data_IF_252769283185
#
_entry.id   IF_252769283185
#
_cell.length_a   1.000
_cell.length_b   1.000
_cell.length_c   1.000
_cell.angle_alpha   90.00
_cell.angle_beta   90.00
_cell.angle_gamma   90.00
#
_symmetry.space_group_name_H-M   'P 1'
#
loop_
_entity.id
_entity.type
_entity.pdbx_description
1 polymer ?
#
# COMPACT_ATOMS: atom_id res chain seq x y z
N UNK A 1 -8.42 3.07 11.33
CA UNK A 1 -7.96 2.56 9.79
C UNK A 1 -9.35 3.16 8.93
N UNK A 2 -9.09 3.21 8.24
CA UNK A 2 -9.98 3.86 7.01
C UNK A 2 -11.24 2.69 6.51
N UNK A 3 -12.61 2.54 6.42
CA UNK A 3 -13.55 1.89 5.70
C UNK A 3 -12.82 1.33 4.44
N UNK A 4 -12.88 -0.13 4.11
CA UNK A 4 -12.87 -0.34 2.01
C UNK A 4 -13.98 0.33 2.27
N UNK A 5 -13.60 0.62 0.50
CA UNK A 5 -14.19 1.47 -0.51
C UNK A 5 -14.93 0.58 -1.22
N UNK A 6 -15.42 -0.80 -1.15
CA UNK A 6 -16.07 -1.97 -2.09
C UNK A 6 -16.59 -2.95 -0.61
N UNK A 7 -16.96 -3.76 -1.39
CA UNK A 7 -16.94 -5.42 -1.19
C UNK A 7 -16.25 -6.15 -1.20
N UNK A 8 -15.25 -5.99 -0.24
CA UNK A 8 -14.20 -6.33 0.23
C UNK A 8 -13.37 -6.46 1.59
N UNK A 9 -12.94 -7.81 2.30
CA UNK A 9 -12.55 -7.67 3.86
C UNK A 9 -10.67 -7.33 3.48
N UNK A 10 -10.25 -6.44 4.13
CA UNK A 10 -9.22 -5.33 4.48
C UNK A 10 -7.84 -6.47 4.69
N UNK A 11 -8.10 -7.16 5.22
CA UNK A 11 -7.09 -8.30 5.71
C UNK A 11 -7.93 -9.24 6.01
N UNK A 12 -7.53 -10.38 4.99
CA UNK A 12 -7.84 -11.73 5.27
C UNK A 12 -6.83 -13.09 5.76
N UNK A 13 -6.58 -13.64 6.79
CA UNK A 13 -5.60 -14.54 7.04
C UNK A 13 -5.93 -15.84 6.42
N UNK A 14 -4.94 -16.52 6.13
CA UNK A 14 -5.20 -17.07 4.89
C UNK A 14 -3.61 -18.44 5.69
N UNK A 15 -4.21 -19.47 6.54
CA UNK A 15 -3.09 -20.07 6.88
C UNK A 15 -2.03 -19.24 7.61
N UNK A 16 -0.67 -19.34 7.47
CA UNK A 16 0.30 -18.38 8.19
C UNK A 16 0.36 -17.16 7.19
N UNK A 17 0.13 -16.80 6.29
CA UNK A 17 -0.34 -15.73 5.63
C UNK A 17 -1.01 -14.70 5.74
N UNK A 18 -1.01 -13.32 5.74
CA UNK A 18 -2.04 -12.66 5.96
C UNK A 18 -2.29 -11.99 4.22
N UNK A 19 -3.62 -11.46 3.92
CA UNK A 19 -3.63 -11.62 2.47
C UNK A 19 -4.23 -10.17 2.44
N UNK A 20 -3.45 -8.81 2.14
CA UNK A 20 -4.35 -8.00 1.89
C UNK A 20 -4.59 -7.34 1.04
N UNK A 21 -5.66 -6.20 0.78
CA UNK A 21 -6.29 -5.88 -0.29
C UNK A 21 -5.83 -4.50 -0.63
N UNK A 22 -5.85 -4.43 -1.89
CA UNK A 22 -5.37 -3.05 -2.33
C UNK A 22 -5.42 -1.92 -1.90
N UNK A 23 -4.61 -1.00 -1.31
CA UNK A 23 -4.70 -0.12 -1.16
C UNK A 23 -4.57 1.37 -1.95
N UNK A 24 -5.28 2.73 -1.72
CA UNK A 24 -5.37 3.73 -2.67
C UNK A 24 -5.19 4.75 -1.60
N UNK A 25 -4.61 5.99 -2.45
CA UNK A 25 -4.54 6.88 -1.94
C UNK A 25 -5.66 7.92 -1.45
N UNK A 26 -6.57 7.30 -0.59
CA UNK A 26 -8.27 7.73 -0.41
C UNK A 26 -7.83 8.17 1.22
N UNK A 27 -9.05 9.36 1.68
CA UNK A 27 -9.68 9.34 2.76
C UNK A 27 -10.78 9.17 2.71
N UNK A 28 -11.28 8.45 3.51
CA UNK A 28 -12.97 8.45 3.88
C UNK A 28 -13.52 7.74 2.05
N UNK A 29 -12.73 7.33 1.22
CA UNK A 29 -13.48 7.22 -0.12
C UNK A 29 -13.19 8.21 -1.16
N UNK A 30 -12.76 9.44 -1.05
CA UNK A 30 -12.20 10.51 -1.99
C UNK A 30 -10.78 10.25 -2.04
N UNK A 31 -10.33 10.23 -3.19
CA UNK A 31 -8.44 10.02 -3.46
C UNK A 31 -8.13 11.64 -3.36
N UNK A 32 -6.95 11.37 -2.12
CA UNK A 32 -6.29 12.87 -2.08
C UNK A 32 -5.67 14.06 -3.27
N UNK A 33 -5.78 14.93 -3.06
CA UNK A 33 -5.22 16.08 -3.82
C UNK A 33 -4.29 15.76 -4.27
N UNK A 34 -3.46 16.21 -5.09
CA UNK A 34 -1.76 16.48 -5.21
C UNK A 34 -1.05 15.32 -6.36
N UNK A 35 -1.83 14.70 -6.85
CA UNK A 35 -0.92 13.48 -7.80
C UNK A 35 -0.76 12.56 -7.04
N UNK A 36 0.46 12.04 -8.37
CA UNK A 36 1.36 10.73 -7.85
C UNK A 36 2.14 10.84 -6.27
N UNK A 37 2.34 12.06 -5.81
CA UNK A 37 3.09 12.35 -4.54
C UNK A 37 1.95 12.00 -3.52
N UNK A 38 1.05 12.67 -3.68
CA UNK A 38 -0.05 12.87 -2.52
C UNK A 38 -0.35 11.44 -2.59
N UNK A 39 -0.78 10.86 -3.75
CA UNK A 39 -1.56 9.19 -3.67
C UNK A 39 -1.07 7.94 -3.18
N UNK A 40 0.51 8.30 -4.17
CA UNK A 40 1.33 7.09 -3.22
C UNK A 40 1.79 7.02 -1.66
N UNK A 41 1.86 8.20 -1.22
CA UNK A 41 2.30 8.36 -0.20
C UNK A 41 1.19 7.93 0.83
N UNK A 42 -0.60 8.43 0.94
CA UNK A 42 -1.20 7.98 1.54
C UNK A 42 -1.90 6.58 1.20
N UNK A 43 -0.90 6.17 -0.24
CA UNK A 43 -1.82 4.48 -0.10
C UNK A 43 -0.71 3.82 0.48
N UNK A 44 0.40 3.98 0.65
CA UNK A 44 1.43 3.44 1.45
C UNK A 44 1.38 3.58 3.07
N UNK A 45 1.06 4.99 3.26
CA UNK A 45 0.50 5.17 4.87
C UNK A 45 -0.77 3.90 5.49
N UNK A 46 -1.94 4.26 4.38
CA UNK A 46 -3.06 3.43 4.64
C UNK A 46 -2.70 1.92 4.66
N UNK A 47 -1.63 1.11 3.57
CA UNK A 47 -0.85 -0.16 4.23
C UNK A 47 -0.66 -0.09 5.29
N UNK A 48 0.69 0.74 5.66
CA UNK A 48 1.34 0.67 7.00
C UNK A 48 0.30 0.97 8.33
N UNK A 49 -0.71 1.74 8.43
CA UNK A 49 -2.00 1.45 9.25
C UNK A 49 -2.94 -0.01 9.13
N UNK A 50 -2.86 0.13 8.13
CA UNK A 50 -3.81 -1.76 8.32
C UNK A 50 -2.88 -2.65 9.33
N UNK A 51 -1.45 -2.97 8.82
CA UNK A 51 -0.47 -3.94 8.91
C UNK A 51 -0.22 -3.58 10.61
N UNK A 52 -0.33 -2.07 11.08
CA UNK A 52 -0.38 -1.90 12.97
C UNK A 52 -1.56 -2.39 13.06
N UNK A 53 -2.71 -2.05 12.73
CA UNK A 53 -3.84 -2.90 13.03
C UNK A 53 -4.05 -4.62 13.01
N UNK A 54 -3.30 -5.08 12.37
CA UNK A 54 -2.97 -6.50 12.49
C UNK A 54 -2.29 -7.31 13.04
N UNK A 55 -0.98 -6.21 13.90
CA UNK A 55 -0.02 -6.19 14.24
C UNK A 55 1.09 -7.14 13.36
N UNK A 56 1.24 -6.77 12.38
CA UNK A 56 2.10 -7.07 11.58
C UNK A 56 3.20 -6.09 10.72
N UNK A 57 4.41 -6.62 11.22
CA UNK A 57 5.37 -4.86 10.45
C UNK A 57 5.86 -4.97 9.09
N UNK A 58 6.21 -4.33 9.07
CA UNK A 58 6.82 -3.71 7.74
C UNK A 58 7.75 -5.31 6.97
N UNK A 59 8.58 -5.76 7.78
CA UNK A 59 9.40 -6.42 7.31
C UNK A 59 8.69 -7.57 7.56
N UNK A 60 7.69 -8.06 7.51
CA UNK A 60 6.88 -9.30 7.52
C UNK A 60 6.39 -9.19 5.88
N UNK A 61 6.39 -8.33 5.02
CA UNK A 61 5.77 -7.97 3.84
C UNK A 61 6.60 -8.98 2.87
N UNK A 62 6.22 -9.52 2.13
CA UNK A 62 6.81 -10.57 0.90
C UNK A 62 6.72 -10.30 0.00
N UNK A 63 5.87 -9.38 -0.55
CA UNK A 63 5.27 -9.45 -2.04
C UNK A 63 4.28 -8.32 -2.09
N UNK A 64 5.04 -7.74 -2.96
CA UNK A 64 3.88 -6.48 -3.19
C UNK A 64 3.95 -5.91 -5.10
N UNK A 65 2.33 -5.31 -5.12
CA UNK A 65 2.40 -5.48 -6.56
C UNK A 65 2.02 -4.05 -6.59
N UNK A 66 2.48 -3.07 -7.59
CA UNK A 66 1.89 -1.72 -7.96
C UNK A 66 1.42 -1.66 -9.30
N UNK A 67 0.70 -1.16 -9.16
CA UNK A 67 -0.12 -0.78 -10.32
C UNK A 67 -0.30 0.69 -10.77
N UNK A 68 0.27 1.14 -11.74
CA UNK A 68 0.32 2.90 -12.27
C UNK A 68 -0.51 3.29 -13.36
N UNK A 69 -0.93 4.40 -13.94
CA UNK A 69 -2.12 4.65 -15.04
C UNK A 69 -0.65 5.07 -15.71
N UNK A 70 0.65 5.58 -15.29
CA UNK A 70 1.58 6.54 -16.55
C UNK A 70 2.88 5.69 -15.79
N UNK A 71 3.66 4.51 -16.72
CA UNK A 71 4.96 3.78 -16.55
C UNK A 71 6.22 5.33 -16.23
N UNK A 72 5.57 6.35 -16.95
CA UNK A 72 6.55 7.73 -16.53
C UNK A 72 6.66 8.24 -14.92
N UNK A 73 5.79 7.32 -14.56
CA UNK A 73 5.72 7.87 -12.42
C UNK A 73 6.60 7.25 -12.11
N UNK A 74 6.95 5.86 -13.19
CA UNK A 74 7.96 4.96 -12.05
C UNK A 74 9.11 5.44 -11.37
N UNK A 75 9.64 5.64 -11.30
CA UNK A 75 10.73 6.52 -10.97
C UNK A 75 10.94 7.01 -9.58
N UNK A 76 9.41 8.27 -9.82
CA UNK A 76 8.95 9.06 -8.66
C UNK A 76 8.40 8.03 -7.90
N UNK A 77 7.49 7.20 -8.07
CA UNK A 77 7.08 6.09 -7.46
C UNK A 77 7.96 5.27 -6.95
N UNK A 78 9.02 4.82 -7.21
CA UNK A 78 10.29 4.18 -6.72
C UNK A 78 10.90 5.21 -5.03
N UNK A 79 10.69 6.28 -5.56
CA UNK A 79 11.27 6.85 -4.41
C UNK A 79 10.35 7.10 -3.53
N UNK A 80 8.93 6.76 -3.56
CA UNK A 80 8.02 7.27 -2.48
C UNK A 80 8.23 6.00 -1.84
N UNK A 81 7.96 4.68 -2.82
CA UNK A 81 8.10 3.23 -2.11
C UNK A 81 9.32 3.08 -1.17
N UNK A 82 10.56 3.34 -1.63
CA UNK A 82 11.37 3.49 -0.54
C UNK A 82 11.87 4.25 0.50
N UNK A 83 11.28 5.36 0.76
CA UNK A 83 10.64 5.88 1.73
C UNK A 83 10.37 5.04 2.73
N UNK A 84 9.45 4.14 2.73
CA UNK A 84 8.19 3.35 3.19
C UNK A 84 9.17 1.86 3.58
N UNK A 85 10.11 1.15 2.35
CA UNK A 85 10.36 -0.05 2.11
C UNK A 85 11.84 0.37 1.73
N UNK A 86 12.64 0.84 3.01
CA UNK A 86 14.01 0.86 2.44
C UNK A 86 14.42 0.32 3.32
N UNK A 87 14.86 -0.08 4.35
CA UNK A 87 16.11 -1.53 4.71
C UNK A 87 15.52 -2.68 3.92
N UNK A 88 14.03 -3.02 4.67
CA UNK A 88 13.47 -4.54 4.15
C UNK A 88 12.55 -4.16 2.93
N UNK A 89 13.24 -4.66 1.72
CA UNK A 89 12.26 -4.61 0.14
C UNK A 89 11.89 -6.03 -0.06
N UNK A 90 10.77 -6.28 -0.42
CA UNK A 90 9.66 -7.29 -0.68
C UNK A 90 10.01 -7.51 -1.94
N UNK A 91 9.59 -8.77 -2.20
CA UNK A 91 9.35 -9.19 -3.72
C UNK A 91 8.46 -8.15 -4.67
N UNK A 92 8.83 -7.45 -5.65
CA UNK A 92 7.64 -6.74 -6.28
C UNK A 92 7.53 -6.58 -7.75
N UNK A 93 6.17 -7.09 -8.28
CA UNK A 93 5.69 -6.45 -9.40
C UNK A 93 5.48 -4.84 -9.41
N UNK A 94 5.21 -3.98 -10.82
CA UNK A 94 4.97 -2.90 -10.77
C UNK A 94 4.52 -3.01 -12.55
#
# INVERSE_FOLDING_TARGET
MSKPVGPYTPAFHAGDFLMISGQIGHVDGLIVEGGLEAEASKALDNLKKLLEAEGVSLNQVVKTTVFLTDMDDYVRMNEIYCSVFDEHRPARSA
#
